data_IF_274329226175
#
_entry.id   IF_274329226175
#
_cell.length_a   1.000
_cell.length_b   1.000
_cell.length_c   1.000
_cell.angle_alpha   90.00
_cell.angle_beta   90.00
_cell.angle_gamma   90.00
#
_symmetry.space_group_name_H-M   'P 1'
#
loop_
_entity.id
_entity.type
_entity.pdbx_description
1 polymer ?
#
# COMPACT_ATOMS: atom_id res chain seq x y z
N UNK A 1 -44.95 34.52 -11.56
CA UNK A 1 -45.52 33.08 -11.66
C UNK A 1 -44.74 32.36 -12.94
N UNK A 2 -44.55 33.22 -14.23
CA UNK A 2 -43.64 32.62 -15.18
C UNK A 2 -42.35 32.71 -15.05
N UNK A 3 -41.68 34.02 -14.48
CA UNK A 3 -40.45 33.66 -14.11
C UNK A 3 -39.40 33.09 -12.77
N UNK A 4 -40.44 31.99 -12.03
CA UNK A 4 -40.00 31.64 -11.03
C UNK A 4 -40.25 30.08 -11.54
N UNK A 5 -40.62 29.60 -12.37
CA UNK A 5 -40.64 28.24 -13.48
C UNK A 5 -39.45 28.55 -14.16
N UNK A 6 -38.94 29.18 -14.41
CA UNK A 6 -37.22 29.61 -15.10
C UNK A 6 -36.15 29.18 -14.59
N UNK A 7 -36.14 29.92 -13.46
CA UNK A 7 -35.05 29.37 -12.29
C UNK A 7 -35.44 28.26 -12.17
N UNK A 8 -36.31 27.68 -11.42
CA UNK A 8 -35.99 26.56 -11.03
C UNK A 8 -35.59 25.82 -12.18
N UNK A 9 -36.01 25.91 -13.46
CA UNK A 9 -35.78 24.73 -14.47
C UNK A 9 -34.59 25.02 -14.54
N UNK A 10 -33.53 26.15 -14.39
CA UNK A 10 -32.57 26.61 -14.53
C UNK A 10 -31.11 26.01 -13.36
N UNK A 11 -31.87 26.18 -12.37
CA UNK A 11 -31.08 25.20 -11.27
C UNK A 11 -31.13 23.96 -11.18
N UNK A 12 -32.21 22.92 -11.72
CA UNK A 12 -32.40 21.88 -12.08
C UNK A 12 -31.47 21.71 -12.97
N UNK A 13 -31.28 21.84 -13.72
CA UNK A 13 -29.66 21.59 -15.14
C UNK A 13 -28.82 21.60 -14.36
N UNK A 14 -28.53 22.42 -13.70
CA UNK A 14 -26.96 22.75 -12.91
C UNK A 14 -26.26 21.76 -12.00
N UNK A 15 -27.75 20.94 -11.33
CA UNK A 15 -27.62 19.56 -10.41
C UNK A 15 -27.45 18.67 -11.63
N UNK A 16 -28.27 18.05 -13.06
CA UNK A 16 -27.56 17.15 -13.53
C UNK A 16 -26.46 16.79 -14.41
N UNK A 17 -25.63 18.54 -14.30
CA UNK A 17 -24.08 18.11 -14.93
C UNK A 17 -23.28 17.70 -14.13
N UNK A 18 -23.61 17.58 -12.88
CA UNK A 18 -22.17 17.40 -11.57
C UNK A 18 -22.00 15.90 -11.85
N UNK A 19 -23.11 15.34 -11.89
CA UNK A 19 -23.24 13.31 -12.05
C UNK A 19 -22.65 13.39 -13.27
N UNK A 20 -22.73 13.33 -14.49
CA UNK A 20 -22.05 13.39 -15.73
C UNK A 20 -20.38 13.45 -15.85
N UNK A 21 -19.45 14.13 -14.86
CA UNK A 21 -18.25 13.87 -14.87
C UNK A 21 -17.57 12.75 -14.45
N UNK A 22 -17.92 11.65 -13.96
CA UNK A 22 -17.43 10.60 -13.73
C UNK A 22 -17.10 9.31 -14.91
N UNK A 23 -17.03 9.77 -15.99
CA UNK A 23 -17.53 9.32 -17.45
C UNK A 23 -16.60 9.64 -18.20
N UNK A 24 -15.36 10.13 -18.25
CA UNK A 24 -14.68 10.42 -18.68
C UNK A 24 -13.39 9.86 -19.45
N UNK A 25 -13.37 8.73 -18.58
CA UNK A 25 -11.74 7.79 -18.83
C UNK A 25 -10.72 7.98 -18.16
N UNK A 26 -11.22 8.79 -17.17
CA UNK A 26 -10.25 9.27 -16.01
C UNK A 26 -10.33 8.38 -14.68
N UNK A 27 -9.65 7.16 -14.86
CA UNK A 27 -9.76 6.63 -13.48
C UNK A 27 -8.86 7.75 -12.27
N UNK A 28 -9.65 7.47 -11.10
CA UNK A 28 -8.78 7.76 -9.93
C UNK A 28 -8.10 6.86 -9.38
N UNK A 29 -6.52 7.39 -8.86
CA UNK A 29 -5.98 6.39 -8.02
C UNK A 29 -6.76 6.05 -7.10
N UNK A 30 -6.46 4.92 -5.99
CA UNK A 30 -7.05 4.07 -5.06
C UNK A 30 -6.60 5.36 -3.95
N UNK A 31 -7.52 5.95 -2.69
CA UNK A 31 -7.32 6.09 -1.44
C UNK A 31 -6.98 5.31 -0.79
N UNK A 32 -6.36 5.78 0.85
CA UNK A 32 -6.06 4.56 1.80
C UNK A 32 -7.40 5.20 2.62
N UNK A 33 -7.71 4.28 3.26
CA UNK A 33 -8.90 3.70 4.23
C UNK A 33 -8.85 4.22 5.21
N UNK A 34 -7.32 4.54 5.52
CA UNK A 34 -7.04 5.62 7.05
C UNK A 34 -6.12 6.56 6.61
N UNK A 35 -5.97 7.35 7.23
CA UNK A 35 -4.84 8.70 7.78
C UNK A 35 -3.07 7.82 7.93
N UNK A 36 -2.55 8.40 7.23
CA UNK A 36 -1.00 8.11 8.07
C UNK A 36 -1.00 8.39 9.19
N UNK A 37 -0.34 7.52 10.07
CA UNK A 37 -0.17 7.60 12.08
C UNK A 37 1.44 6.75 12.10
N UNK A 38 1.64 7.82 13.13
CA UNK A 38 3.04 7.00 13.34
C UNK A 38 2.99 5.69 13.97
N UNK A 39 4.03 4.19 13.79
CA UNK A 39 3.92 3.29 15.05
C UNK A 39 5.14 3.38 16.20
N UNK A 40 3.97 3.81 17.20
CA UNK A 40 4.66 3.75 18.38
C UNK A 40 4.31 2.31 19.10
N UNK A 41 3.95 0.83 18.70
CA UNK A 41 3.29 -0.06 19.24
C UNK A 41 4.45 -0.64 19.52
N UNK A 42 5.78 -0.87 19.14
CA UNK A 42 7.10 -1.50 19.48
C UNK A 42 6.86 -3.16 19.03
N UNK A 43 5.61 -3.27 18.23
CA UNK A 43 5.66 -4.76 18.01
C UNK A 43 6.42 -5.43 17.02
N UNK A 44 6.86 -4.64 16.04
CA UNK A 44 7.70 -5.18 14.87
C UNK A 44 8.94 -4.10 15.27
N UNK A 45 9.73 -4.71 14.51
CA UNK A 45 10.79 -4.81 14.40
C UNK A 45 11.37 -3.49 12.82
N UNK A 46 11.65 -2.48 13.03
CA UNK A 46 11.89 -1.34 11.94
C UNK A 46 13.41 -1.15 11.33
N UNK A 47 14.25 -1.76 12.07
CA UNK A 47 15.83 -1.42 11.54
C UNK A 47 16.27 -2.52 10.21
N UNK A 48 15.21 -2.91 9.33
CA UNK A 48 16.04 -3.71 8.31
C UNK A 48 14.26 -3.77 7.72
N UNK A 49 13.96 -4.63 6.98
CA UNK A 49 12.91 -5.14 6.21
C UNK A 49 11.95 -6.57 6.40
N UNK A 50 10.79 -6.65 6.14
CA UNK A 50 10.31 -7.87 5.80
C UNK A 50 10.48 -8.55 4.60
N UNK A 51 10.30 -10.11 4.41
CA UNK A 51 10.23 -10.18 3.63
C UNK A 51 9.55 -11.98 3.04
N UNK A 52 8.90 -12.24 2.29
CA UNK A 52 7.57 -13.33 1.87
C UNK A 52 7.22 -13.38 0.74
N UNK A 53 5.80 -14.20 0.94
CA UNK A 53 5.22 -14.36 -0.61
C UNK A 53 3.69 -14.75 -0.01
N UNK A 54 2.68 -13.52 -1.20
CA UNK A 54 1.40 -13.58 -0.55
C UNK A 54 0.76 -14.42 -1.54
N UNK A 55 1.23 -15.54 -2.37
CA UNK A 55 0.52 -16.82 -2.57
C UNK A 55 0.56 -18.03 -1.51
N UNK A 56 1.68 -17.62 -0.31
CA UNK A 56 1.91 -18.45 0.77
C UNK A 56 2.58 -19.60 0.75
N UNK A 57 3.05 -19.72 -0.47
CA UNK A 57 4.18 -20.90 -0.24
C UNK A 57 5.66 -20.25 -0.47
N UNK A 58 6.96 -21.17 -0.03
CA UNK A 58 7.78 -20.71 0.30
C UNK A 58 8.47 -20.08 -1.14
N UNK A 59 8.72 -18.66 -1.41
CA UNK A 59 9.19 -18.29 -2.81
C UNK A 59 10.64 -18.26 -2.76
N UNK A 60 10.80 -18.65 -4.75
CA UNK A 60 12.09 -18.45 -4.82
C UNK A 60 12.18 -16.43 -4.89
N UNK A 61 11.23 -16.34 -5.21
CA UNK A 61 11.37 -14.64 -5.45
C UNK A 61 10.75 -13.89 -4.53
N UNK A 62 10.61 -13.27 -3.25
CA UNK A 62 10.33 -12.98 -2.23
C UNK A 62 9.72 -11.49 -2.48
N UNK A 63 8.36 -11.29 -2.34
CA UNK A 63 8.36 -9.57 -2.02
C UNK A 63 9.36 -8.76 -0.61
N UNK A 64 9.75 -8.29 -0.79
CA UNK A 64 9.99 -7.23 0.09
C UNK A 64 9.26 -5.55 1.02
N UNK A 65 9.20 -5.91 1.71
CA UNK A 65 8.64 -4.75 2.77
C UNK A 65 9.23 -3.80 3.08
N UNK A 66 9.41 -2.41 3.00
CA UNK A 66 10.17 -1.81 4.38
C UNK A 66 8.76 -0.77 5.05
N UNK A 67 9.06 -1.29 6.39
CA UNK A 67 8.05 -0.52 7.19
C UNK A 67 8.62 0.94 8.23
N UNK A 68 8.25 1.62 7.95
CA UNK A 68 9.01 2.82 8.98
C UNK A 68 7.74 3.28 10.27
N UNK A 69 9.23 3.86 10.70
CA UNK A 69 8.63 4.75 11.98
C UNK A 69 7.26 5.67 12.09
N UNK A 70 6.93 6.71 10.89
CA UNK A 70 6.03 7.08 10.83
C UNK A 70 4.58 6.96 10.06
N UNK A 71 5.08 5.78 9.77
CA UNK A 71 3.97 4.67 9.35
C UNK A 71 4.03 4.48 7.92
N UNK A 72 4.78 5.14 7.28
CA UNK A 72 4.86 4.56 5.90
C UNK A 72 5.13 3.01 5.26
N UNK A 73 5.20 2.75 4.12
CA UNK A 73 5.41 1.26 3.97
C UNK A 73 5.75 1.51 2.44
N UNK A 74 7.14 0.50 2.08
CA UNK A 74 7.35 0.89 0.31
C UNK A 74 7.51 -0.81 0.22
N UNK A 75 6.74 -0.86 -0.98
CA UNK A 75 6.57 -2.26 -1.13
C UNK A 75 7.13 -2.49 -2.89
N UNK A 76 8.28 -1.85 -3.29
CA UNK A 76 8.28 -1.42 -4.48
C UNK A 76 9.80 -1.21 -5.19
N UNK A 77 10.36 -2.61 -4.23
CA UNK A 77 11.77 -2.83 -4.62
C UNK A 77 11.62 -4.32 -5.45
N UNK A 78 10.91 -4.93 -5.88
CA UNK A 78 11.13 -6.05 -6.95
C UNK A 78 11.18 -7.23 -6.27
N UNK A 79 11.14 -8.27 -7.10
CA UNK A 79 11.31 -9.53 -6.76
C UNK A 79 12.86 -10.07 -6.51
N UNK A 80 13.19 -10.02 -4.90
CA UNK A 80 14.43 -10.40 -4.69
C UNK A 80 15.26 -11.91 -4.65
N UNK A 81 15.96 -12.30 -5.33
CA UNK A 81 16.39 -14.03 -4.99
C UNK A 81 16.41 -13.91 -3.28
N UNK A 82 15.90 -15.32 -3.27
CA UNK A 82 15.76 -15.68 -1.63
C UNK A 82 17.14 -15.87 -0.78
N UNK A 83 18.13 -16.58 -2.28
CA UNK A 83 20.01 -16.46 -2.01
C UNK A 83 20.42 -15.12 -1.78
N UNK A 84 20.08 -13.95 -1.93
CA UNK A 84 20.39 -12.64 -1.26
C UNK A 84 20.33 -11.96 -0.47
N UNK A 85 19.08 -12.58 0.15
CA UNK A 85 18.68 -12.10 1.98
C UNK A 85 19.42 -13.10 2.58
N UNK A 86 19.56 -14.53 2.16
CA UNK A 86 19.96 -15.34 3.21
C UNK A 86 21.73 -15.18 3.37
N UNK A 87 22.53 -14.81 2.06
CA UNK A 87 23.87 -14.76 1.86
C UNK A 87 24.12 -12.95 2.45
N UNK A 88 23.53 -12.16 2.64
CA UNK A 88 23.34 -10.69 2.80
C UNK A 88 24.09 -9.87 1.95
N UNK A 89 23.61 -10.67 0.18
CA UNK A 89 24.25 -9.76 -1.25
C UNK A 89 22.89 -8.42 -1.59
N UNK A 90 21.93 -8.58 -0.72
CA UNK A 90 20.77 -7.82 -1.02
C UNK A 90 20.87 -6.48 -0.62
N UNK A 91 21.15 -5.53 -2.00
CA UNK A 91 21.16 -4.06 -1.70
C UNK A 91 19.68 -3.56 -2.25
N UNK A 92 19.27 -2.84 -1.32
CA UNK A 92 18.24 -2.01 -1.30
C UNK A 92 18.27 -0.51 -1.49
N UNK A 93 18.06 0.22 -2.64
CA UNK A 93 18.05 1.00 -3.34
C UNK A 93 16.23 1.63 -3.78
N UNK A 94 15.93 3.01 -3.13
CA UNK A 94 15.38 3.76 -3.76
C UNK A 94 14.88 5.12 -4.54
N UNK A 95 15.53 4.83 -5.62
CA UNK A 95 15.70 5.82 -6.78
C UNK A 95 14.79 6.57 -6.87
N UNK A 96 15.37 8.01 -7.37
CA UNK A 96 14.51 9.34 -7.36
C UNK A 96 13.27 8.88 -8.34
N UNK A 97 12.94 8.01 -9.56
CA UNK A 97 12.04 7.19 -10.39
C UNK A 97 11.21 6.96 -9.97
N UNK A 98 11.75 6.26 -8.51
CA UNK A 98 10.74 5.75 -7.31
C UNK A 98 10.51 6.53 -6.07
N UNK A 99 10.54 7.53 -6.00
CA UNK A 99 10.73 8.35 -4.98
C UNK A 99 9.59 9.14 -5.98
N UNK A 100 9.45 9.16 -7.14
CA UNK A 100 8.22 10.71 -7.87
C UNK A 100 7.49 9.32 -8.57
N UNK A 101 7.09 8.06 -8.03
CA UNK A 101 5.87 7.33 -8.23
C UNK A 101 5.38 6.86 -6.98
N UNK A 102 4.06 7.14 -7.50
CA UNK A 102 2.90 6.35 -5.96
C UNK A 102 3.42 4.66 -6.12
N UNK A 103 3.62 4.31 -6.75
CA UNK A 103 3.73 2.56 -6.88
C UNK A 103 4.60 1.91 -5.95
N UNK A 104 4.03 1.07 -5.10
CA UNK A 104 4.67 0.18 -4.10
C UNK A 104 4.56 1.30 -2.48
N UNK A 105 4.61 2.61 -2.54
CA UNK A 105 4.43 3.63 -1.53
C UNK A 105 3.00 3.28 -0.89
N UNK A 106 3.17 3.42 0.46
CA UNK A 106 2.09 3.03 1.07
C UNK A 106 2.13 3.75 2.49
N UNK A 107 0.76 3.07 3.35
CA UNK A 107 0.91 3.36 4.83
C UNK A 107 0.41 1.39 5.46
N UNK A 108 1.00 1.99 6.38
CA UNK A 108 0.40 0.81 7.14
C UNK A 108 -0.35 1.48 8.76
N UNK A 109 -0.79 0.34 9.24
CA UNK A 109 -0.77 0.68 10.65
C UNK A 109 -1.16 -0.64 11.99
N UNK A 110 -1.06 -0.55 13.07
CA UNK A 110 -1.03 -1.75 13.84
C UNK A 110 -2.16 -1.31 14.50
N UNK A 111 -3.01 -2.46 14.68
CA UNK A 111 -4.06 -1.90 16.22
C UNK A 111 -4.37 -3.35 16.66
N UNK A 112 -4.13 -3.60 18.34
CA UNK A 112 -3.67 -4.68 18.90
C UNK A 112 -2.48 -5.46 18.54
N UNK A 113 -2.73 -6.88 18.21
CA UNK A 113 -1.61 -7.73 17.09
C UNK A 113 -1.88 -7.80 15.51
N UNK A 114 -2.79 -7.06 15.33
CA UNK A 114 -3.09 -7.22 13.52
C UNK A 114 -2.78 -5.86 13.22
N UNK A 115 -2.03 -6.14 11.66
CA UNK A 115 -1.62 -4.78 10.82
C UNK A 115 -2.07 -5.33 9.79
N UNK A 116 -2.36 -3.71 9.15
CA UNK A 116 -3.34 -3.64 8.02
C UNK A 116 -2.28 -2.94 7.09
N UNK A 117 -1.33 -3.03 5.90
CA UNK A 117 -0.57 -2.33 4.77
C UNK A 117 -1.90 -2.10 3.71
N UNK A 118 -1.36 -0.76 3.06
CA UNK A 118 -2.18 -0.27 2.09
C UNK A 118 -1.03 0.18 1.34
N UNK A 119 -0.39 -0.13 0.10
CA UNK A 119 0.23 0.37 -0.86
C UNK A 119 -0.36 0.41 -2.55
N UNK A 120 -0.32 1.84 -3.09
CA UNK A 120 -0.39 1.96 -4.28
C UNK A 120 0.15 0.62 -5.29
N UNK A 121 -0.60 0.16 -6.45
CA UNK A 121 -0.56 -0.78 -6.78
C UNK A 121 0.63 -0.95 -8.24
N UNK A 122 1.47 -1.32 -8.74
CA UNK A 122 1.99 -1.49 -9.77
C UNK A 122 1.31 -1.73 -11.38
N UNK A 123 0.62 -0.40 -11.43
CA UNK A 123 -0.59 -0.69 -12.73
C UNK A 123 -0.11 0.48 -13.66
N UNK A 124 -0.12 0.11 -14.93
CA UNK A 124 0.08 1.31 -16.10
C UNK A 124 -1.17 2.30 -15.98
N UNK A 125 -2.18 2.37 -15.52
CA UNK A 125 -3.18 3.12 -15.69
C UNK A 125 -3.24 3.65 -14.19
N UNK A 126 -4.48 3.79 -13.50
CA UNK A 126 -4.57 4.41 -12.56
C UNK A 126 -4.35 3.30 -10.94
N UNK A 127 -3.82 4.06 -10.31
CA UNK A 127 -2.94 3.34 -9.06
C UNK A 127 -4.19 2.88 -7.51
N UNK A 128 -4.55 1.49 -8.41
CA UNK A 128 -5.52 1.09 -7.26
C UNK A 128 -4.93 0.18 -6.03
N UNK A 129 -5.26 0.42 -4.72
CA UNK A 129 -4.70 0.13 -3.51
C UNK A 129 -4.19 -1.46 -3.18
N UNK A 130 -3.10 -2.22 -2.77
CA UNK A 130 -3.71 -3.46 -2.44
C UNK A 130 -3.75 -3.25 -0.86
N UNK A 131 -4.47 -4.23 -0.05
CA UNK A 131 -4.56 -4.02 0.87
C UNK A 131 -4.38 -5.12 1.64
N UNK A 132 -3.59 -5.67 2.38
CA UNK A 132 -2.68 -6.63 3.02
C UNK A 132 -3.31 -6.54 4.73
N UNK A 133 -3.85 -7.97 4.98
CA UNK A 133 -4.53 -7.63 6.35
C UNK A 133 -3.79 -8.83 6.78
N UNK A 134 -2.85 -8.69 8.11
CA UNK A 134 -2.75 -10.15 8.89
C UNK A 134 -2.44 -9.50 10.57
N UNK A 135 -1.80 -10.78 11.35
CA UNK A 135 -1.43 -10.60 12.01
C UNK A 135 0.30 -10.90 12.84
N UNK A 136 0.73 -9.84 13.71
CA UNK A 136 2.14 -9.99 14.37
C UNK A 136 2.38 -10.79 15.64
N UNK A 137 3.09 -11.98 15.00
CA UNK A 137 3.18 -13.51 15.53
C UNK A 137 4.05 -13.01 16.99
N UNK A 138 4.93 -12.34 16.48
CA UNK A 138 6.17 -11.64 17.41
C UNK A 138 6.66 -10.45 16.89
N UNK A 139 7.54 -10.03 17.00
CA UNK A 139 8.70 -8.51 16.86
C UNK A 139 9.84 -9.04 15.61
N UNK A 140 9.60 -10.08 14.94
CA UNK A 140 10.16 -11.07 13.81
C UNK A 140 9.93 -11.50 12.75
N UNK A 141 8.40 -11.92 12.89
CA UNK A 141 7.22 -12.32 12.51
C UNK A 141 6.03 -11.83 12.16
N UNK A 142 5.31 -11.32 10.73
CA UNK A 142 4.26 -11.18 10.84
C UNK A 142 3.59 -12.35 9.55
N UNK A 143 2.45 -12.29 9.82
CA UNK A 143 1.50 -13.34 9.32
C UNK A 143 0.59 -12.75 8.66
N UNK A 144 0.37 -12.95 7.07
CA UNK A 144 -0.87 -12.28 6.21
C UNK A 144 -1.72 -13.22 6.12
N UNK A 145 -2.95 -12.92 6.09
CA UNK A 145 -3.95 -13.86 6.33
C UNK A 145 -5.13 -13.63 4.91
N UNK A 146 -5.08 -12.35 4.36
CA UNK A 146 -5.60 -12.03 3.53
C UNK A 146 -5.05 -10.54 2.25
N UNK A 147 -5.22 -10.99 1.79
CA UNK A 147 -5.14 -9.53 0.66
C UNK A 147 -6.03 -9.18 0.10
N UNK A 148 -6.26 -8.21 -1.07
CA UNK A 148 -7.21 -7.43 -1.93
C UNK A 148 -6.52 -5.99 -2.89
N UNK A 149 -6.88 -6.18 -4.16
CA UNK A 149 -7.35 -4.62 -4.68
C UNK A 149 -8.47 -4.10 -4.16
N UNK A 150 -8.40 -2.46 -4.18
CA UNK A 150 -9.39 -1.64 -3.87
C UNK A 150 -10.30 -1.74 -5.23
N UNK A 151 -9.68 -1.96 -6.46
CA UNK A 151 -10.70 -1.71 -7.57
C UNK A 151 -11.17 -3.43 -7.69
N UNK A 152 -11.08 -4.57 -6.93
CA UNK A 152 -11.30 -5.44 -7.20
C UNK A 152 -12.53 -6.54 -5.87
N UNK A 153 -13.53 -6.76 -6.17
CA UNK A 153 -14.18 -7.44 -5.04
C UNK A 153 -13.66 -8.55 -4.66
N UNK A 154 -12.62 -9.57 -4.87
CA UNK A 154 -12.08 -10.57 -5.01
C UNK A 154 -10.99 -10.32 -4.04
N UNK A 155 -11.22 -11.03 -2.91
CA UNK A 155 -10.67 -10.85 -1.56
C UNK A 155 -9.56 -12.71 -1.59
N UNK A 156 -8.45 -12.88 -1.71
CA UNK A 156 -7.63 -13.50 -1.36
C UNK A 156 -7.14 -13.78 0.21
N UNK A 157 -7.70 -15.39 0.15
CA UNK A 157 -7.14 -15.97 1.51
C UNK A 157 -5.80 -16.80 1.65
N UNK A 158 -4.90 -16.39 2.60
CA UNK A 158 -3.42 -16.57 2.07
C UNK A 158 -3.37 -16.91 3.59
N UNK A 159 -1.99 -17.70 3.44
CA UNK A 159 -1.37 -18.03 5.18
C UNK A 159 0.30 -18.11 4.98
N UNK A 160 0.56 -16.62 4.57
CA UNK A 160 1.65 -16.29 4.14
C UNK A 160 2.58 -15.36 5.53
N UNK A 161 3.82 -16.16 5.45
CA UNK A 161 4.78 -15.80 6.76
C UNK A 161 5.46 -14.50 5.86
N UNK A 162 5.63 -13.62 6.65
CA UNK A 162 7.09 -12.66 6.42
C UNK A 162 7.90 -12.48 7.77
N UNK A 163 9.11 -12.66 7.29
CA UNK A 163 10.53 -12.80 8.13
C UNK A 163 10.97 -11.48 8.23
N UNK A 164 11.39 -11.00 9.63
CA UNK A 164 12.59 -10.04 9.25
C UNK A 164 13.51 -10.18 9.01
N UNK A 165 14.60 -9.38 8.28
CA UNK A 165 15.66 -9.03 8.08
C UNK A 165 16.47 -7.93 8.55
N UNK A 166 17.29 -8.18 9.15
CA UNK A 166 18.44 -6.86 9.79
C UNK A 166 18.80 -6.02 8.87
N UNK A 167 18.76 -4.97 8.53
CA UNK A 167 19.65 -4.53 7.32
C UNK A 167 19.91 -2.58 7.69
N UNK A 168 20.79 -2.45 7.28
CA UNK A 168 21.34 -1.52 7.28
C UNK A 168 22.61 -0.57 6.08
N UNK A 169 22.77 0.74 5.77
CA UNK A 169 21.60 1.43 5.54
C UNK A 169 20.22 1.45 5.32
N UNK A 170 19.17 1.13 5.88
CA UNK A 170 17.68 1.42 5.58
C UNK A 170 17.57 2.54 4.53
N UNK A 171 17.31 2.73 3.45
CA UNK A 171 16.86 3.71 2.46
C UNK A 171 15.51 4.53 3.25
N UNK A 172 15.30 5.55 3.31
CA UNK A 172 14.41 6.69 4.25
C UNK A 172 13.31 6.29 3.71
N UNK A 173 12.07 7.21 3.83
CA UNK A 173 10.36 7.30 3.63
C UNK A 173 10.68 8.01 2.97
N UNK A 174 11.34 9.42 2.67
CA UNK A 174 10.50 10.38 2.14
C UNK A 174 10.24 10.07 0.33
N UNK A 175 9.55 10.66 0.39
CA UNK A 175 8.18 10.42 -1.01
C UNK A 175 7.47 12.25 -1.19
N UNK A 176 7.33 12.04 -2.28
CA UNK A 176 6.33 13.18 -2.55
C UNK A 176 4.26 13.19 -2.64
N UNK A 177 4.45 12.16 -2.09
CA UNK A 177 2.46 11.82 -2.21
C UNK A 177 2.27 11.76 -0.72
N UNK A 178 2.80 11.15 0.20
CA UNK A 178 2.16 10.41 1.47
C UNK A 178 2.87 11.94 2.78
N UNK A 179 2.53 12.76 2.88
CA UNK A 179 2.24 14.20 3.87
C UNK A 179 2.33 13.90 5.01
#
# INVERSE_FOLDING_TARGET
MKNMLKFIVLSMSIFFVQQGCRKLGLCEDGEFNFPRQENTSNKIRLNGYYYGDLTGNNPSTPSVYLLYKDGISYSGLGSYNIKEIEDNSLVLSITDDKRNSKSGWGIYKIENNSIEIQNWSFSTDCKPITILEGDILNDTTIKISSWKNSNSDKQHIVNSIFLFHEYSPKPDSTNNFIK
#
